data_IF_918421218088
#
_entry.id   IF_918421218088
#
_cell.length_a   1.000
_cell.length_b   1.000
_cell.length_c   1.000
_cell.angle_alpha   90.00
_cell.angle_beta   90.00
_cell.angle_gamma   90.00
#
_symmetry.space_group_name_H-M   'P 1'
#
loop_
_entity.id
_entity.type
_entity.pdbx_description
1 polymer ?
#
# COMPACT_ATOMS: atom_id res chain seq x y z
N UNK A 1 16.10 -6.03 5.99
CA UNK A 1 16.58 -6.13 4.26
C UNK A 1 15.15 -6.27 3.67
N UNK A 2 14.15 -5.27 4.16
CA UNK A 2 13.25 -5.00 3.04
C UNK A 2 13.34 -3.92 2.65
N UNK A 3 12.69 -4.02 1.12
CA UNK A 3 12.66 -2.83 0.28
C UNK A 3 11.61 -1.89 0.89
N UNK A 4 10.76 -1.77 1.36
CA UNK A 4 9.88 -0.83 1.90
C UNK A 4 8.86 -1.63 3.20
N UNK A 5 8.66 -0.67 3.77
CA UNK A 5 7.68 -0.68 4.67
C UNK A 5 6.17 -0.26 5.22
N UNK A 6 4.95 -1.10 5.49
CA UNK A 6 3.68 -0.47 5.60
C UNK A 6 3.28 -0.35 7.04
N UNK A 7 3.34 0.83 6.62
CA UNK A 7 2.70 1.56 7.89
C UNK A 7 0.81 2.03 7.78
N UNK A 8 0.31 1.35 9.14
CA UNK A 8 -0.84 0.86 8.77
C UNK A 8 -1.97 1.81 9.79
N UNK A 9 -2.47 3.05 9.31
CA UNK A 9 -3.25 4.03 9.46
C UNK A 9 -4.77 3.70 9.96
N UNK A 10 -5.09 2.97 9.09
CA UNK A 10 -6.66 2.16 9.10
C UNK A 10 -6.97 1.23 9.87
N UNK A 11 -6.34 -0.06 10.16
CA UNK A 11 -6.45 -1.03 11.15
C UNK A 11 -5.50 -0.98 12.16
N UNK A 12 -4.24 -0.31 12.44
CA UNK A 12 -3.55 0.14 13.41
C UNK A 12 -3.81 0.84 13.72
N UNK A 13 -3.31 1.13 15.10
CA UNK A 13 -3.77 1.84 16.50
C UNK A 13 -2.78 2.87 15.81
N UNK A 14 -2.43 3.65 15.30
CA UNK A 14 -1.26 4.28 14.70
C UNK A 14 -1.92 5.97 14.44
N UNK A 15 -1.60 6.70 15.14
CA UNK A 15 -1.78 8.19 14.43
C UNK A 15 -0.85 8.98 14.55
N UNK A 16 -1.25 9.84 13.75
CA UNK A 16 -0.25 10.98 12.82
C UNK A 16 1.22 11.27 13.65
N UNK A 17 1.17 11.02 14.49
CA UNK A 17 2.23 11.28 15.81
C UNK A 17 3.15 10.11 15.62
N UNK A 18 2.65 9.14 15.74
CA UNK A 18 3.34 7.62 16.15
C UNK A 18 3.71 7.24 14.22
N UNK A 19 3.03 7.49 13.29
CA UNK A 19 3.53 7.55 12.31
C UNK A 19 4.15 8.50 10.94
N UNK A 20 4.72 9.44 12.17
CA UNK A 20 5.86 10.43 11.93
C UNK A 20 7.42 9.98 12.67
N UNK A 21 7.11 9.16 13.89
CA UNK A 21 8.14 8.67 14.51
C UNK A 21 8.50 7.49 13.72
N UNK A 22 7.33 6.64 13.39
CA UNK A 22 8.05 5.48 12.41
C UNK A 22 8.82 5.26 11.06
N UNK A 23 8.19 6.34 10.20
CA UNK A 23 8.83 7.33 9.35
C UNK A 23 9.93 7.61 9.55
N UNK A 24 10.13 8.79 10.61
CA UNK A 24 11.63 8.80 10.88
C UNK A 24 12.57 7.78 11.35
N UNK A 25 11.80 6.95 11.91
CA UNK A 25 13.10 5.28 12.55
C UNK A 25 12.98 5.03 10.96
N UNK A 26 13.30 5.24 10.11
CA UNK A 26 13.72 4.57 8.75
C UNK A 26 14.53 5.22 8.15
N UNK A 27 14.80 6.34 8.95
CA UNK A 27 15.91 7.57 8.27
C UNK A 27 17.33 6.63 8.28
N UNK A 28 18.00 6.62 7.07
CA UNK A 28 19.23 6.08 6.83
C UNK A 28 19.51 4.90 6.85
N UNK A 29 18.45 4.25 6.42
CA UNK A 29 18.11 2.88 5.86
C UNK A 29 17.38 3.00 4.17
N UNK A 30 18.30 1.95 3.58
CA UNK A 30 17.02 1.92 2.26
C UNK A 30 15.63 1.47 1.97
N UNK A 31 15.17 1.01 3.07
CA UNK A 31 13.92 0.90 3.16
C UNK A 31 12.66 2.22 3.21
N UNK A 32 11.72 1.99 2.10
CA UNK A 32 10.71 2.90 2.17
C UNK A 32 9.67 2.71 3.10
N UNK A 33 9.26 4.29 3.87
CA UNK A 33 8.16 4.42 4.42
C UNK A 33 6.94 4.35 3.15
N UNK A 34 5.72 3.60 3.25
CA UNK A 34 4.73 3.48 2.80
C UNK A 34 3.76 3.15 3.77
N UNK A 35 2.29 4.38 3.66
CA UNK A 35 1.72 4.34 4.77
C UNK A 35 0.25 4.56 4.08
N UNK A 36 -0.89 3.72 4.85
CA UNK A 36 -1.86 3.16 4.41
C UNK A 36 -2.83 4.46 5.17
N UNK A 37 -3.37 5.42 4.61
CA UNK A 37 -4.22 6.02 5.17
C UNK A 37 -5.58 5.46 4.89
N UNK A 38 -6.24 5.96 6.23
CA UNK A 38 -7.93 5.72 6.57
C UNK A 38 -8.94 5.60 5.29
N UNK A 39 -8.72 6.98 4.58
CA UNK A 39 -9.87 6.94 3.15
C UNK A 39 -8.91 7.62 1.82
N UNK A 40 -9.02 7.45 1.04
CA UNK A 40 -8.73 8.46 -0.40
C UNK A 40 -8.91 9.93 0.02
N UNK A 41 -8.55 10.62 0.93
CA UNK A 41 -9.33 12.22 0.41
C UNK A 41 -7.62 13.09 1.04
N UNK A 42 -7.87 14.52 0.93
CA UNK A 42 -6.53 15.05 1.15
C UNK A 42 -6.53 15.12 2.74
N UNK A 43 -7.19 15.05 3.71
CA UNK A 43 -7.25 15.66 4.79
C UNK A 43 -6.33 14.29 5.47
N UNK A 44 -6.40 12.93 5.30
CA UNK A 44 -5.38 12.03 5.47
C UNK A 44 -3.87 11.83 4.86
N UNK A 45 -4.06 12.26 3.57
CA UNK A 45 -3.10 12.26 2.36
C UNK A 45 -1.51 12.73 2.99
N UNK A 46 -2.07 14.14 2.95
CA UNK A 46 -1.61 15.36 3.39
C UNK A 46 -0.50 15.40 4.29
N UNK A 47 -0.87 15.34 5.61
CA UNK A 47 -0.27 15.20 6.83
C UNK A 47 0.93 13.86 6.68
N UNK A 48 0.76 12.91 5.78
CA UNK A 48 1.19 11.85 6.07
C UNK A 48 2.56 11.71 5.06
N UNK A 49 2.22 12.68 3.84
CA UNK A 49 3.29 13.03 3.17
C UNK A 49 3.98 14.15 3.87
N UNK A 50 3.60 14.97 4.51
CA UNK A 50 4.54 16.33 4.42
C UNK A 50 5.02 15.92 6.06
N UNK A 51 4.86 14.33 7.00
CA UNK A 51 6.34 13.46 7.24
C UNK A 51 6.87 13.25 6.73
N UNK A 52 6.69 12.87 5.16
CA UNK A 52 7.84 12.06 4.62
C UNK A 52 7.86 10.80 4.43
N UNK A 53 6.43 10.75 4.12
CA UNK A 53 6.20 8.87 3.41
C UNK A 53 6.69 9.14 2.01
N UNK A 54 6.94 7.91 1.94
CA UNK A 54 7.48 7.50 0.40
C UNK A 54 6.91 7.20 -0.44
N UNK A 55 5.39 7.02 -0.13
CA UNK A 55 4.28 5.96 -1.06
C UNK A 55 2.85 6.55 0.24
N UNK A 56 1.85 6.26 -0.50
CA UNK A 56 0.62 5.91 0.07
C UNK A 56 -0.23 5.15 -0.65
N UNK A 57 -0.90 4.33 0.18
CA UNK A 57 -1.65 3.09 0.26
C UNK A 57 -3.40 3.45 0.56
N UNK A 58 -3.73 3.93 -0.43
CA UNK A 58 -5.19 4.02 -0.48
C UNK A 58 -6.28 3.02 -0.33
N UNK A 59 -6.67 2.59 0.92
CA UNK A 59 -8.03 1.20 0.70
C UNK A 59 -9.49 2.20 -0.25
N UNK A 60 -10.45 0.88 -0.35
CA UNK A 60 -11.52 1.32 -0.97
C UNK A 60 -11.32 2.03 -2.24
N UNK A 61 -10.54 1.59 -2.97
CA UNK A 61 -10.58 2.22 -4.61
C UNK A 61 -11.68 1.25 -5.19
N UNK A 62 -12.71 1.62 -5.20
CA UNK A 62 -14.10 0.76 -5.71
C UNK A 62 -14.66 1.21 -7.68
N UNK A 63 -13.97 2.30 -7.52
CA UNK A 63 -14.64 2.84 -8.90
C UNK A 63 -13.15 3.54 -9.75
N UNK A 64 -12.95 4.31 -10.85
CA UNK A 64 -12.56 5.31 -11.84
C UNK A 64 -12.16 6.72 -10.43
N UNK A 65 -13.33 7.08 -9.99
CA UNK A 65 -13.53 8.46 -9.62
C UNK A 65 -13.00 8.69 -8.26
N UNK A 66 -12.94 7.25 -7.47
CA UNK A 66 -12.34 6.91 -5.73
C UNK A 66 -10.38 6.96 -6.35
N UNK A 67 -10.25 6.28 -7.75
CA UNK A 67 -8.90 6.16 -8.03
C UNK A 67 -8.50 7.61 -8.45
N UNK A 68 -9.24 8.28 -9.01
CA UNK A 68 -8.68 9.77 -9.31
C UNK A 68 -8.25 10.46 -8.28
N UNK A 69 -9.72 10.74 -6.80
CA UNK A 69 -8.98 11.15 -6.25
C UNK A 69 -7.90 10.95 -5.45
N UNK A 70 -7.49 9.80 -5.35
CA UNK A 70 -6.09 9.18 -4.36
C UNK A 70 -5.36 9.65 -5.12
N UNK A 71 -5.52 10.05 -6.64
CA UNK A 71 -4.09 10.71 -7.00
C UNK A 71 -4.27 12.14 -7.35
N UNK A 72 -4.96 12.86 -6.73
CA UNK A 72 -5.74 14.12 -6.72
C UNK A 72 -5.04 14.42 -5.85
N UNK A 73 -5.14 13.37 -4.19
CA UNK A 73 -4.86 14.01 -3.04
C UNK A 73 -3.28 13.98 -2.58
N UNK A 74 -2.37 13.43 -3.96
CA UNK A 74 -0.88 13.03 -3.74
C UNK A 74 0.04 14.28 -4.36
N UNK A 75 -0.72 14.52 -5.71
CA UNK A 75 -0.35 15.24 -6.69
C UNK A 75 -0.26 16.98 -6.46
N UNK A 76 0.63 17.68 -6.32
CA UNK A 76 0.59 18.77 -6.77
C UNK A 76 -0.41 19.82 -7.55
N UNK A 77 -1.22 20.85 -7.46
CA UNK A 77 -1.04 21.91 -8.42
C UNK A 77 -0.38 21.75 -9.71
N UNK A 78 -0.83 21.91 -11.06
CA UNK A 78 -2.03 21.63 -11.65
C UNK A 78 -2.25 19.84 -11.45
N UNK A 79 -1.46 19.14 -11.14
CA UNK A 79 -1.75 17.51 -11.36
C UNK A 79 -2.56 16.59 -10.49
N UNK A 80 -3.04 17.80 -9.82
CA UNK A 80 -3.28 17.30 -8.31
C UNK A 80 -4.48 18.16 -7.55
N UNK A 81 -4.48 18.13 -6.07
CA UNK A 81 -4.77 19.22 -5.04
C UNK A 81 -4.04 19.14 -4.11
N UNK A 82 -3.09 18.73 -3.99
CA UNK A 82 -2.33 18.71 -2.50
C UNK A 82 -2.09 20.10 -2.39
N UNK A 83 -1.99 20.62 -1.00
CA UNK A 83 -1.75 21.52 -0.35
C UNK A 83 -0.04 21.38 -0.11
N UNK A 84 0.69 23.00 0.00
CA UNK A 84 2.15 23.07 0.30
C UNK A 84 2.18 23.44 1.63
N UNK A 85 3.17 22.26 1.86
CA UNK A 85 3.83 22.65 3.85
C UNK A 85 4.48 21.24 3.76
N UNK A 86 5.59 20.84 3.06
CA UNK A 86 6.37 20.05 2.81
C UNK A 86 7.45 20.41 3.95
N UNK A 87 7.29 20.72 5.35
CA UNK A 87 8.56 21.15 5.96
C UNK A 87 9.52 20.30 6.72
N UNK A 88 9.02 18.78 6.83
CA UNK A 88 9.32 17.27 7.56
C UNK A 88 10.20 16.84 6.66
N UNK A 89 9.20 16.49 5.12
CA UNK A 89 9.51 15.49 3.67
C UNK A 89 10.89 15.92 3.38
N UNK A 90 11.86 16.96 3.27
CA UNK A 90 12.59 17.02 2.95
C UNK A 90 13.49 16.22 3.72
N UNK A 91 13.86 16.43 5.16
CA UNK A 91 14.88 15.82 5.69
C UNK A 91 14.75 14.15 5.55
N UNK A 92 13.48 13.91 5.58
CA UNK A 92 13.16 11.98 5.39
C UNK A 92 13.68 12.07 3.81
N UNK A 93 13.03 12.45 2.90
CA UNK A 93 14.20 12.63 1.24
C UNK A 93 15.13 13.00 0.85
N UNK A 94 16.02 13.27 1.86
CA UNK A 94 17.81 14.10 1.82
C UNK A 94 17.95 14.91 0.61
N UNK A 95 16.46 15.60 1.08
CA UNK A 95 16.72 16.85 -0.02
C UNK A 95 17.02 18.27 0.31
N UNK A 96 17.73 18.82 -0.05
CA UNK A 96 18.16 20.68 0.70
C UNK A 96 17.26 21.11 1.20
N UNK A 97 15.93 21.39 0.59
CA UNK A 97 14.50 22.21 0.83
C UNK A 97 13.60 21.73 0.35
N UNK A 98 12.50 22.45 0.35
CA UNK A 98 11.53 22.76 0.17
C UNK A 98 10.92 22.14 -1.18
N UNK A 99 11.75 22.99 -1.87
CA UNK A 99 11.50 23.18 -3.81
C UNK A 99 12.52 21.61 -4.27
N UNK A 100 13.53 21.38 -3.40
CA UNK A 100 14.07 20.58 -4.00
C UNK A 100 13.30 19.00 -4.09
N UNK A 101 12.35 19.24 -3.08
CA UNK A 101 11.63 18.14 -2.52
C UNK A 101 10.41 17.84 -3.48
N UNK A 102 9.72 19.16 -3.62
CA UNK A 102 8.65 19.03 -4.55
C UNK A 102 9.39 19.06 -5.81
N UNK A 103 10.34 18.79 -6.61
CA UNK A 103 11.09 18.68 -7.99
C UNK A 103 10.80 17.25 -7.81
N UNK A 104 10.77 16.48 -6.53
CA UNK A 104 10.86 14.82 -6.41
C UNK A 104 9.56 14.38 -5.91
N UNK A 105 8.55 15.00 -5.99
CA UNK A 105 7.36 14.84 -5.62
C UNK A 105 6.20 13.77 -6.17
N UNK A 106 6.81 13.68 -7.28
CA UNK A 106 6.09 12.83 -8.63
C UNK A 106 6.98 11.13 -8.46
N UNK A 107 8.09 11.09 -7.49
CA UNK A 107 8.59 9.98 -7.50
C UNK A 107 7.35 9.46 -5.50
N UNK A 108 6.79 9.88 -5.69
CA UNK A 108 5.84 9.18 -4.72
C UNK A 108 4.74 7.67 -5.42
N UNK A 109 5.03 6.86 -4.69
CA UNK A 109 4.21 6.02 -4.99
C UNK A 109 2.77 5.76 -4.68
N UNK A 110 2.69 5.38 -5.70
CA UNK A 110 0.79 5.61 -5.06
C UNK A 110 -0.20 3.75 -5.31
N UNK A 111 -0.15 3.37 -4.51
CA UNK A 111 -0.85 2.22 -3.97
C UNK A 111 -2.50 2.09 -4.31
N UNK A 112 -3.23 1.72 -4.75
CA UNK A 112 -4.66 0.81 -5.10
C UNK A 112 -5.13 -0.03 -4.64
N UNK A 113 -5.79 -0.37 -3.18
CA UNK A 113 -6.36 -1.35 -2.83
C UNK A 113 -7.06 -1.93 -3.31
N UNK A 114 -6.77 -3.34 -4.39
CA UNK A 114 -8.09 -3.90 -4.90
C UNK A 114 -9.04 -4.86 -3.81
N UNK A 115 -9.79 -4.57 -3.36
CA UNK A 115 -10.16 -5.17 -2.01
C UNK A 115 -11.99 -5.65 -1.92
N UNK A 116 -12.85 -5.09 -3.23
CA UNK A 116 -13.67 -4.72 -2.78
C UNK A 116 -14.37 -5.26 -4.24
N UNK A 117 -15.56 -6.51 -4.14
CA UNK A 117 -16.25 -6.47 -5.34
C UNK A 117 -16.33 -5.55 -6.06
N UNK A 118 -16.62 -4.36 -5.54
CA UNK A 118 -17.31 -3.33 -6.43
C UNK A 118 -15.54 -2.53 -7.69
N UNK A 119 -14.68 -2.83 -6.71
CA UNK A 119 -13.08 -2.41 -7.47
C UNK A 119 -12.97 -3.82 -8.74
N UNK A 120 -13.87 -5.08 -8.29
CA UNK A 120 -13.66 -6.31 -9.51
C UNK A 120 -14.24 -5.68 -10.57
N UNK A 121 -15.36 -5.48 -10.07
CA UNK A 121 -16.40 -4.97 -11.11
C UNK A 121 -16.31 -3.88 -12.29
N UNK A 122 -15.50 -2.94 -11.83
CA UNK A 122 -15.07 -1.51 -12.37
C UNK A 122 -13.61 -2.01 -12.45
N UNK A 123 -12.42 -2.74 -12.33
CA UNK A 123 -10.99 -3.20 -12.71
C UNK A 123 -10.76 -2.64 -13.59
N UNK A 124 -11.37 -2.58 -14.93
CA UNK A 124 -10.86 -2.18 -16.16
C UNK A 124 -11.15 -0.29 -16.08
N UNK A 125 -11.96 0.40 -15.61
CA UNK A 125 -11.89 1.40 -15.65
C UNK A 125 -10.83 2.31 -14.66
N UNK A 126 -10.30 1.50 -13.25
CA UNK A 126 -9.57 1.72 -12.19
C UNK A 126 -8.36 1.94 -12.90
N UNK A 127 -8.06 0.00 -13.36
CA UNK A 127 -6.88 0.48 -14.16
C UNK A 127 -6.59 1.39 -14.79
N UNK A 128 -7.25 2.26 -15.80
CA UNK A 128 -6.99 2.98 -16.79
C UNK A 128 -6.72 4.34 -16.15
N UNK A 129 -6.87 4.69 -14.71
CA UNK A 129 -5.91 5.71 -14.13
C UNK A 129 -4.91 5.58 -14.01
N UNK A 130 -4.39 7.08 -14.34
CA UNK A 130 -2.99 6.98 -14.81
C UNK A 130 -2.49 7.94 -12.87
N UNK A 131 -1.31 7.62 -12.61
CA UNK A 131 -0.45 8.05 -11.64
C UNK A 131 -0.62 7.08 -10.51
N UNK A 132 -1.09 5.93 -10.54
CA UNK A 132 -1.51 5.02 -9.31
C UNK A 132 -0.07 3.96 -10.07
N UNK A 133 0.91 3.49 -9.26
CA UNK A 133 1.98 2.88 -9.63
C UNK A 133 1.74 1.25 -9.21
N UNK A 134 0.99 1.51 -8.44
CA UNK A 134 0.68 -0.23 -8.18
C UNK A 134 -1.23 -0.22 -7.58
N UNK A 135 -1.71 -1.48 -8.48
CA UNK A 135 -2.73 -2.25 -7.55
C UNK A 135 -2.42 -3.62 -7.11
N UNK A 136 -3.02 -3.09 -5.65
CA UNK A 136 -2.38 -4.07 -4.69
C UNK A 136 -3.86 -5.13 -4.42
N UNK A 137 -3.74 -6.31 -4.51
CA UNK A 137 -4.84 -7.46 -3.97
C UNK A 137 -4.70 -7.69 -2.78
N UNK A 138 -6.02 -7.08 -2.20
CA UNK A 138 -6.04 -7.43 -0.84
C UNK A 138 -6.84 -8.65 -0.60
N UNK A 139 -6.52 -9.74 -0.43
CA UNK A 139 -8.01 -10.96 -0.54
C UNK A 139 -8.91 -11.34 0.70
N UNK A 140 -8.31 -10.13 2.04
CA UNK A 140 -9.08 -10.95 2.95
C UNK A 140 -10.41 -10.12 2.82
N UNK A 141 -9.75 -8.93 2.58
CA UNK A 141 -11.13 -7.74 2.63
C UNK A 141 -12.13 -8.33 1.63
N UNK A 142 -11.33 -8.58 0.29
CA UNK A 142 -12.25 -9.11 -0.74
C UNK A 142 -13.10 -10.07 -0.74
N UNK A 143 -12.15 -11.41 0.31
CA UNK A 143 -13.36 -12.28 0.66
C UNK A 143 -14.13 -11.88 1.43
N UNK A 144 -14.21 -10.93 2.42
CA UNK A 144 -15.30 -10.56 3.30
C UNK A 144 -16.67 -9.65 2.54
N UNK A 145 -16.57 -8.95 1.43
CA UNK A 145 -16.99 -8.15 0.37
C UNK A 145 -18.05 -8.72 -0.82
N UNK A 146 -17.66 -10.20 -0.40
CA UNK A 146 -17.96 -11.41 -0.88
C UNK A 146 -18.94 -12.13 -0.52
N UNK A 147 -18.99 -11.52 0.71
CA UNK A 147 -19.47 -12.68 2.16
C UNK A 147 -18.88 -13.81 2.83
N UNK A 148 -17.61 -13.96 2.33
CA UNK A 148 -16.73 -15.24 2.44
C UNK A 148 -15.65 -14.84 3.48
N UNK A 149 -16.14 -13.69 5.06
CA UNK A 149 -15.03 -13.73 5.97
C UNK A 149 -14.01 -14.76 5.99
N UNK A 150 -13.09 -14.78 6.34
CA UNK A 150 -12.09 -15.58 6.94
C UNK A 150 -11.58 -16.47 5.49
N UNK A 151 -11.99 -16.35 4.54
CA UNK A 151 -12.05 -17.85 3.39
C UNK A 151 -11.74 -16.78 1.96
N UNK A 152 -10.06 -16.25 2.51
CA UNK A 152 -9.41 -16.27 1.04
C UNK A 152 -9.41 -16.99 -0.24
N UNK A 153 -9.36 -18.56 -0.01
CA UNK A 153 -9.42 -19.47 -0.81
C UNK A 153 -10.60 -19.91 -1.87
N UNK A 154 -12.11 -19.44 -0.84
CA UNK A 154 -13.30 -19.92 -1.40
C UNK A 154 -13.29 -19.74 -3.28
N UNK A 155 -13.77 -20.73 -3.97
CA UNK A 155 -13.47 -20.25 -5.16
C UNK A 155 -14.08 -18.60 -5.82
N UNK A 156 -15.15 -18.58 -5.31
CA UNK A 156 -15.31 -16.77 -6.02
C UNK A 156 -14.76 -16.18 -5.16
N UNK A 157 -13.78 -16.06 -4.29
CA UNK A 157 -12.41 -15.49 -3.84
C UNK A 157 -11.68 -15.29 -5.33
N UNK A 158 -11.51 -16.09 -5.46
CA UNK A 158 -10.08 -16.78 -6.36
C UNK A 158 -10.58 -16.45 -8.00
N UNK A 159 -11.55 -16.44 -8.60
CA UNK A 159 -12.40 -15.86 -9.87
C UNK A 159 -12.10 -14.42 -9.42
N UNK A 160 -12.75 -14.17 -8.69
CA UNK A 160 -12.52 -12.25 -8.39
C UNK A 160 -10.71 -12.12 -8.52
N UNK A 161 -10.25 -13.19 -7.94
CA UNK A 161 -8.74 -12.36 -8.17
C UNK A 161 -8.01 -12.37 -9.32
N UNK A 162 -8.35 -13.80 -10.21
CA UNK A 162 -7.77 -14.12 -11.20
C UNK A 162 -8.44 -13.11 -12.07
N UNK A 163 -9.61 -12.33 -12.11
CA UNK A 163 -9.93 -11.21 -13.02
C UNK A 163 -9.66 -10.61 -12.91
N UNK A 164 -8.51 -9.86 -11.29
CA UNK A 164 -8.08 -8.51 -11.24
C UNK A 164 -6.77 -9.18 -11.95
N UNK A 165 -5.97 -9.82 -11.40
CA UNK A 165 -5.09 -10.33 -11.87
C UNK A 165 -4.62 -9.88 -14.15
N UNK A 166 -5.61 -10.68 -14.01
CA UNK A 166 -5.58 -10.71 -15.74
C UNK A 166 -6.04 -8.64 -16.09
N UNK A 167 -6.75 -8.13 -15.78
CA UNK A 167 -6.85 -6.91 -16.05
C UNK A 167 -5.60 -5.75 -16.06
N UNK A 168 -4.43 -6.10 -14.87
CA UNK A 168 -3.84 -5.37 -14.10
C UNK A 168 -2.75 -5.57 -15.06
N UNK A 169 -2.43 -6.77 -15.17
CA UNK A 169 -1.12 -7.73 -16.16
C UNK A 169 -1.15 -6.70 -17.39
N UNK A 170 -2.14 -5.89 -17.73
CA UNK A 170 -2.32 -5.50 -19.34
C UNK A 170 -2.14 -4.03 -18.98
N UNK A 171 -2.37 -3.61 -17.84
CA UNK A 171 -2.24 -2.01 -17.41
C UNK A 171 -0.66 -1.69 -17.57
N UNK A 172 -0.30 -0.38 -17.29
CA UNK A 172 0.51 0.09 -16.80
C UNK A 172 0.94 0.04 -15.55
N UNK A 173 -0.14 -0.52 -14.45
CA UNK A 173 0.68 -0.10 -13.13
C UNK A 173 1.09 -1.59 -12.38
N UNK A 174 2.28 -1.63 -11.72
CA UNK A 174 2.31 -3.14 -10.89
C UNK A 174 1.75 -3.54 -10.25
N UNK A 175 1.72 -4.80 -10.36
CA UNK A 175 0.88 -5.74 -9.50
C UNK A 175 1.12 -6.44 -8.17
N UNK A 176 0.41 -5.89 -7.32
CA UNK A 176 0.82 -6.27 -5.47
C UNK A 176 0.03 -7.15 -5.07
N UNK A 177 0.49 -7.86 -4.02
CA UNK A 177 0.06 -8.31 -3.35
C UNK A 177 0.78 -9.15 -1.85
N UNK A 178 -0.25 -9.38 -0.79
CA UNK A 178 0.07 -10.14 0.56
C UNK A 178 0.79 -11.56 0.46
N UNK A 179 1.73 -11.90 1.37
CA UNK A 179 2.35 -13.55 1.30
C UNK A 179 2.62 -13.73 2.92
N UNK A 180 2.21 -14.56 2.97
CA UNK A 180 2.50 -14.94 4.31
C UNK A 180 3.59 -16.07 4.60
N UNK A 181 4.42 -16.37 3.54
CA UNK A 181 5.44 -17.47 3.39
C UNK A 181 6.24 -17.03 2.26
N UNK A 182 7.70 -17.29 2.21
CA UNK A 182 8.82 -17.37 1.03
C UNK A 182 8.06 -18.28 -0.34
N UNK A 183 7.61 -19.31 0.45
CA UNK A 183 6.94 -19.95 -1.36
C UNK A 183 5.77 -19.54 -1.63
N UNK A 184 4.74 -18.95 -1.15
CA UNK A 184 3.67 -17.96 -1.46
C UNK A 184 4.34 -16.34 -2.32
N UNK A 185 4.82 -16.11 -2.02
CA UNK A 185 6.02 -15.06 -2.34
C UNK A 185 6.58 -15.44 -3.74
N UNK A 186 7.02 -17.14 -3.77
CA UNK A 186 8.19 -16.85 -5.04
C UNK A 186 6.71 -17.44 -6.06
N UNK A 187 5.45 -17.82 -5.34
CA UNK A 187 4.45 -18.54 -6.26
C UNK A 187 4.04 -17.07 -7.36
N UNK A 188 3.91 -15.98 -6.44
CA UNK A 188 3.29 -15.10 -6.30
C UNK A 188 4.32 -14.39 -7.92
N UNK A 189 5.71 -13.95 -7.63
CA UNK A 189 6.77 -13.83 -8.58
C UNK A 189 6.10 -14.35 -9.92
N UNK A 190 6.60 -16.01 -9.90
CA UNK A 190 6.12 -16.47 -11.03
C UNK A 190 5.06 -16.11 -11.47
N UNK A 191 4.25 -15.19 -10.82
CA UNK A 191 2.68 -15.27 -11.98
C UNK A 191 2.56 -13.90 -11.91
N UNK A 192 3.76 -12.81 -11.94
CA UNK A 192 3.71 -11.74 -12.39
C UNK A 192 4.04 -10.70 -11.50
N UNK A 193 3.30 -10.83 -10.19
CA UNK A 193 3.90 -9.82 -9.08
C UNK A 193 5.03 -9.17 -8.69
N UNK A 194 5.10 -7.83 -8.73
CA UNK A 194 5.82 -7.04 -8.91
C UNK A 194 6.30 -6.76 -7.35
N UNK A 195 5.24 -5.86 -6.51
CA UNK A 195 5.50 -5.45 -5.20
C UNK A 195 4.41 -6.13 -4.18
N UNK A 196 5.17 -6.58 -3.35
CA UNK A 196 4.97 -7.89 -2.44
C UNK A 196 5.10 -7.83 -1.03
N UNK A 197 3.86 -7.84 0.01
CA UNK A 197 4.07 -7.34 1.50
C UNK A 197 4.06 -9.08 1.99
N UNK A 198 5.29 -9.15 2.69
CA UNK A 198 5.73 -10.18 3.38
C UNK A 198 5.14 -10.34 4.80
N UNK A 199 4.09 -10.14 5.21
CA UNK A 199 3.65 -10.58 6.47
C UNK A 199 3.88 -9.46 7.21
N UNK A 200 3.47 -9.48 8.27
CA UNK A 200 3.22 -8.03 9.09
C UNK A 200 4.24 -8.66 10.61
N UNK A 201 3.92 -7.51 11.58
CA UNK A 201 4.83 -7.44 12.87
C UNK A 201 4.61 -8.62 13.86
N UNK A 202 3.00 -8.96 14.25
CA UNK A 202 2.66 -9.74 14.91
C UNK A 202 2.46 -11.19 14.23
N UNK A 203 2.51 -11.34 13.38
CA UNK A 203 3.04 -12.87 12.61
C UNK A 203 4.62 -13.37 12.74
N UNK A 204 5.29 -12.01 12.55
CA UNK A 204 6.81 -12.33 12.44
C UNK A 204 7.30 -12.52 13.55
N UNK A 205 6.65 -11.84 14.80
CA UNK A 205 6.98 -12.06 16.62
C UNK A 205 6.53 -13.50 16.65
N UNK A 206 4.93 -13.98 16.32
CA UNK A 206 4.68 -14.92 16.41
C UNK A 206 5.36 -16.45 16.65
N UNK A 207 5.87 -16.58 14.67
CA UNK A 207 6.89 -17.05 14.37
C UNK A 207 8.16 -17.21 14.98
N UNK A 208 9.20 -16.56 15.26
CA UNK A 208 10.07 -15.95 16.07
C UNK A 208 9.71 -16.51 17.51
N UNK A 209 8.94 -16.24 18.07
CA UNK A 209 8.95 -17.07 19.39
C UNK A 209 8.21 -18.33 19.54
N UNK A 210 7.59 -18.89 18.61
CA UNK A 210 7.60 -20.02 18.44
C UNK A 210 8.49 -21.10 18.26
N UNK A 211 9.26 -20.47 17.56
CA UNK A 211 10.68 -21.32 16.86
C UNK A 211 11.23 -21.07 17.95
N UNK A 212 11.62 -20.16 18.84
CA UNK A 212 12.41 -20.36 20.18
C UNK A 212 12.34 -21.32 21.26
N UNK A 213 10.56 -21.56 21.42
CA UNK A 213 9.65 -22.47 22.78
C UNK A 213 9.68 -23.55 21.82
N UNK A 214 9.75 -23.91 20.57
CA UNK A 214 9.84 -25.24 19.86
C UNK A 214 10.49 -26.09 20.53
N UNK A 215 11.93 -26.20 20.92
CA UNK A 215 12.87 -26.91 21.55
C UNK A 215 13.30 -26.93 22.73
N UNK A 216 12.02 -26.39 23.26
CA UNK A 216 12.04 -26.65 25.29
C UNK A 216 11.27 -27.55 26.04
N UNK A 217 11.74 -28.27 26.67
CA UNK A 217 11.56 -29.63 27.58
C UNK A 217 10.94 -29.15 28.91
N UNK A 218 9.54 -29.16 28.51
CA UNK A 218 8.44 -28.07 29.76
C UNK A 218 7.61 -29.17 30.31
#
# INVERSE_FOLDING_TARGET
GFDWLFIDMEHGAIDIASCYNMITATSGSACSPVVRVMEPSIAFTKPVLDSGAMGVIFPMITSKETAEAAVAAVRYPPAGERGWGPFYAPMRWQKKDSIEYYKSSDDIVIISLIEHIDAINNIEEITKVKGIDVFFIAPMDLAASIGHVGDRDHPKVKEAIAKAEACIKKSHGALGGLCLSASEGNDKIQNGYQVLLMGFDLLLMEVGVKSMLDGLNR
#
